data_IF_948352599216
#
_entry.id   IF_948352599216
#
_cell.length_a   1.000
_cell.length_b   1.000
_cell.length_c   1.000
_cell.angle_alpha   90.00
_cell.angle_beta   90.00
_cell.angle_gamma   90.00
#
_symmetry.space_group_name_H-M   'P 1'
#
loop_
_entity.id
_entity.type
_entity.pdbx_description
1 polymer ?
#
# COMPACT_ATOMS: atom_id res chain seq x y z
N UNK A 1 16.66 20.46 -27.49
CA UNK A 1 18.14 20.65 -26.99
C UNK A 1 19.34 19.63 -27.01
N UNK A 2 19.81 19.12 -27.86
CA UNK A 2 20.97 18.42 -27.83
C UNK A 2 21.71 19.58 -28.92
N UNK A 3 23.09 19.94 -28.61
CA UNK A 3 24.22 19.80 -28.87
C UNK A 3 24.83 21.26 -27.56
N UNK A 4 26.22 20.48 -27.34
CA UNK A 4 27.12 21.65 -27.05
C UNK A 4 28.27 20.58 -26.81
N UNK A 5 29.34 20.77 -27.36
CA UNK A 5 31.30 21.31 -27.47
C UNK A 5 31.37 19.42 -28.03
N UNK A 6 31.47 19.53 -29.37
CA UNK A 6 33.04 19.24 -30.09
C UNK A 6 34.03 20.55 -30.27
N UNK A 7 35.12 20.50 -29.54
CA UNK A 7 36.37 20.60 -30.36
C UNK A 7 37.58 20.84 -29.24
N UNK A 8 38.82 20.76 -30.23
CA UNK A 8 40.29 21.23 -29.62
C UNK A 8 41.02 19.32 -29.32
N UNK A 9 41.15 19.31 -30.02
CA UNK A 9 42.94 19.56 -30.89
C UNK A 9 44.14 18.29 -29.85
N UNK A 10 44.60 17.22 -31.03
CA UNK A 10 45.71 16.24 -30.65
C UNK A 10 46.84 17.32 -30.00
N UNK A 11 47.92 16.73 -29.06
CA UNK A 11 49.53 16.59 -29.04
C UNK A 11 49.54 15.54 -28.27
N UNK A 12 50.89 14.45 -29.38
CA UNK A 12 51.31 12.92 -28.24
C UNK A 12 52.20 13.42 -27.74
N UNK A 13 52.57 13.51 -26.23
CA UNK A 13 53.80 12.76 -25.32
C UNK A 13 54.03 11.49 -24.99
N UNK A 14 54.95 10.99 -25.45
CA UNK A 14 55.39 9.68 -25.02
C UNK A 14 55.98 9.64 -23.76
N UNK A 15 55.79 8.55 -22.96
CA UNK A 15 56.54 7.83 -22.17
C UNK A 15 55.91 6.69 -21.87
N UNK A 16 56.47 5.48 -21.17
CA UNK A 16 55.76 3.89 -21.40
C UNK A 16 56.25 4.14 -19.71
N UNK A 17 55.12 4.87 -18.89
CA UNK A 17 54.77 4.33 -17.00
C UNK A 17 53.52 3.64 -17.06
N UNK A 18 53.63 2.50 -16.34
CA UNK A 18 52.54 1.54 -16.11
C UNK A 18 51.80 1.81 -15.33
N UNK A 19 50.07 2.35 -15.81
CA UNK A 19 49.28 2.77 -14.53
C UNK A 19 48.37 1.36 -14.93
N UNK A 20 48.47 0.23 -14.00
CA UNK A 20 47.08 -0.43 -14.03
C UNK A 20 45.69 0.46 -13.64
N UNK A 21 45.26 0.33 -14.53
CA UNK A 21 43.74 1.39 -15.04
C UNK A 21 42.75 0.22 -14.01
N UNK A 22 42.31 -0.06 -12.88
CA UNK A 22 41.26 -0.91 -12.41
C UNK A 22 40.30 -0.29 -13.14
N UNK A 23 39.92 -1.36 -14.12
CA UNK A 23 38.35 -0.35 -14.66
C UNK A 23 37.47 -1.38 -13.63
N UNK A 24 37.24 -1.13 -12.75
CA UNK A 24 35.54 -1.04 -12.37
C UNK A 24 34.35 -1.03 -13.05
N UNK A 25 34.31 -1.91 -14.32
CA UNK A 25 33.35 -2.60 -14.77
C UNK A 25 32.08 -2.43 -13.24
N UNK A 26 31.47 -1.20 -12.99
CA UNK A 26 30.19 -1.73 -12.28
C UNK A 26 29.15 -2.00 -13.77
N UNK A 27 28.78 -3.63 -13.37
CA UNK A 27 28.17 -4.02 -13.93
C UNK A 27 26.50 -3.71 -13.38
N UNK A 28 26.04 -2.81 -14.06
CA UNK A 28 24.81 -2.58 -14.11
C UNK A 28 24.01 -3.63 -14.27
N UNK A 29 23.40 -5.15 -13.93
CA UNK A 29 22.67 -6.01 -14.50
C UNK A 29 21.82 -4.88 -14.54
N UNK A 30 21.40 -4.71 -16.19
CA UNK A 30 19.56 -4.52 -16.73
C UNK A 30 18.85 -5.42 -16.17
N UNK A 31 18.59 -5.13 -14.71
CA UNK A 31 17.64 -6.07 -14.63
C UNK A 31 16.44 -5.85 -15.69
N UNK A 32 16.33 -7.39 -16.52
CA UNK A 32 15.29 -7.04 -16.95
C UNK A 32 13.90 -6.39 -16.75
N UNK A 33 12.91 -5.52 -16.76
CA UNK A 33 11.87 -5.25 -16.32
C UNK A 33 10.68 -6.05 -16.83
N UNK A 34 10.40 -7.08 -16.36
CA UNK A 34 9.43 -7.62 -16.69
C UNK A 34 7.97 -7.76 -16.17
N UNK A 35 6.99 -8.62 -17.35
CA UNK A 35 5.98 -7.66 -16.01
C UNK A 35 5.71 -8.76 -14.75
N UNK A 36 4.85 -8.64 -14.52
CA UNK A 36 4.73 -9.41 -12.85
C UNK A 36 4.30 -10.87 -13.13
N UNK A 37 4.45 -11.83 -12.61
CA UNK A 37 3.90 -13.17 -12.73
C UNK A 37 2.48 -13.17 -12.89
N UNK A 38 1.83 -13.94 -13.50
CA UNK A 38 0.10 -13.95 -13.30
C UNK A 38 -0.21 -14.93 -11.69
N UNK A 39 0.69 -15.87 -11.65
CA UNK A 39 0.61 -16.52 -10.38
C UNK A 39 1.39 -16.09 -9.18
N UNK A 40 1.13 -15.35 -8.90
CA UNK A 40 2.42 -14.33 -7.75
C UNK A 40 3.38 -14.58 -7.52
N UNK A 41 4.18 -15.62 -8.00
CA UNK A 41 5.60 -16.29 -7.68
C UNK A 41 6.71 -15.32 -7.73
N UNK A 42 6.63 -13.89 -8.25
CA UNK A 42 7.47 -12.95 -8.46
C UNK A 42 7.26 -11.83 -7.01
N UNK A 43 5.95 -11.95 -6.16
CA UNK A 43 5.94 -11.94 -5.17
C UNK A 43 7.18 -11.47 -4.09
N UNK A 44 7.22 -10.85 -3.28
CA UNK A 44 8.58 -10.47 -2.33
C UNK A 44 8.22 -9.32 -1.58
N UNK A 45 8.18 -9.44 -0.62
CA UNK A 45 8.45 -8.45 1.00
C UNK A 45 9.54 -8.92 2.09
N UNK A 46 10.41 -8.40 2.40
CA UNK A 46 10.80 -7.96 3.75
C UNK A 46 11.09 -6.87 4.02
N UNK A 47 11.01 -7.11 5.69
CA UNK A 47 11.40 -5.61 5.99
C UNK A 47 11.94 -5.90 7.38
N UNK A 48 13.19 -5.08 7.88
CA UNK A 48 13.67 -5.52 9.45
C UNK A 48 14.30 -3.95 9.53
N UNK A 49 14.85 -3.80 10.98
CA UNK A 49 15.09 -2.92 11.56
C UNK A 49 16.28 -2.30 11.48
N UNK A 50 17.14 -1.58 11.10
CA UNK A 50 18.47 -1.02 10.55
C UNK A 50 18.91 -0.09 11.70
N UNK A 51 19.17 0.40 13.01
CA UNK A 51 19.23 1.60 13.47
C UNK A 51 17.95 2.60 13.47
N UNK A 52 18.01 4.07 12.94
CA UNK A 52 16.36 4.06 13.12
C UNK A 52 15.00 4.30 12.10
N UNK A 53 16.13 3.36 11.06
CA UNK A 53 14.99 3.26 9.91
C UNK A 53 14.98 1.82 9.73
N UNK A 54 13.35 1.74 8.95
CA UNK A 54 12.56 0.48 8.92
C UNK A 54 13.25 0.07 7.51
N UNK A 55 13.97 -0.75 6.90
CA UNK A 55 13.98 -1.05 5.68
C UNK A 55 13.25 -2.25 4.95
N UNK A 56 12.79 -1.47 4.19
CA UNK A 56 11.47 -2.72 3.40
C UNK A 56 12.62 -2.97 2.18
N UNK A 57 12.35 -4.65 1.56
CA UNK A 57 12.73 -4.39 0.02
C UNK A 57 11.54 -5.34 -0.22
N UNK A 58 11.16 -5.13 -1.69
CA UNK A 58 9.47 -5.45 -2.59
C UNK A 58 10.37 -5.65 -3.78
N UNK A 59 9.39 -6.28 -4.77
CA UNK A 59 9.59 -6.64 -5.89
C UNK A 59 8.24 -5.46 -6.75
N UNK A 60 7.52 -5.25 -5.40
CA UNK A 60 6.51 -4.29 -6.17
C UNK A 60 5.16 -5.15 -6.87
N UNK A 61 5.70 -6.20 -7.23
CA UNK A 61 4.42 -7.57 -7.51
C UNK A 61 3.48 -7.67 -6.60
N UNK A 62 2.22 -8.02 -6.77
CA UNK A 62 1.19 -8.28 -6.11
C UNK A 62 0.98 -9.67 -5.55
N UNK A 63 1.07 -10.22 -3.97
CA UNK A 63 0.80 -11.55 -3.65
C UNK A 63 -0.59 -12.32 -3.87
N UNK A 64 -1.23 -11.94 -4.96
CA UNK A 64 -2.97 -12.13 -5.54
C UNK A 64 -2.75 -11.78 -6.74
N UNK A 65 -3.82 -12.54 -7.61
CA UNK A 65 -4.44 -11.88 -8.49
C UNK A 65 -4.27 -10.95 -8.93
N UNK A 66 -4.13 -10.15 -9.82
CA UNK A 66 -4.37 -9.11 -10.99
C UNK A 66 -4.77 -9.11 -12.16
N UNK A 67 -5.69 -8.08 -12.52
CA UNK A 67 -6.43 -7.96 -13.91
C UNK A 67 -5.90 -6.81 -14.39
N UNK A 68 -5.37 -6.52 -16.02
CA UNK A 68 -5.39 -5.43 -16.53
C UNK A 68 -6.68 -5.16 -17.31
N UNK A 69 -7.42 -4.10 -16.29
CA UNK A 69 -8.41 -3.46 -16.72
C UNK A 69 -8.05 -1.78 -17.85
N UNK A 70 -7.51 -1.17 -17.45
CA UNK A 70 -6.55 -0.01 -18.01
C UNK A 70 -5.43 -0.83 -18.89
N UNK A 71 -4.96 0.35 -19.83
CA UNK A 71 -3.92 -0.28 -19.95
C UNK A 71 -2.29 -0.55 -19.54
N UNK A 72 -2.64 -0.33 -18.11
CA UNK A 72 -1.34 -0.52 -17.50
C UNK A 72 -0.91 -2.11 -16.53
N UNK A 73 0.24 -2.40 -16.58
CA UNK A 73 0.23 -3.31 -15.97
C UNK A 73 1.22 -3.87 -15.14
N UNK A 74 1.13 -4.67 -13.93
CA UNK A 74 2.29 -4.83 -12.75
C UNK A 74 3.75 -4.97 -13.44
N UNK A 75 5.07 -4.07 -13.26
CA UNK A 75 5.95 -4.29 -13.77
C UNK A 75 6.92 -4.65 -12.52
N UNK A 76 7.60 -5.78 -12.44
CA UNK A 76 8.41 -6.35 -11.37
C UNK A 76 9.90 -5.32 -11.13
N UNK A 77 10.05 -5.34 -10.01
CA UNK A 77 11.24 -4.23 -9.53
C UNK A 77 12.16 -4.12 -8.42
N UNK A 78 12.80 -4.92 -8.13
CA UNK A 78 13.26 -5.04 -6.98
C UNK A 78 13.85 -3.75 -6.27
N UNK A 79 13.24 -2.92 -5.33
CA UNK A 79 13.08 -1.83 -4.97
C UNK A 79 13.45 -1.90 -3.02
N UNK A 80 14.31 -1.14 -2.35
CA UNK A 80 14.22 -0.58 -1.15
C UNK A 80 14.20 0.82 -0.98
N UNK A 81 13.28 0.55 0.32
CA UNK A 81 12.56 1.55 0.96
C UNK A 81 13.09 1.72 1.96
N UNK A 82 13.59 2.77 2.51
CA UNK A 82 13.53 3.05 3.92
C UNK A 82 12.50 4.12 5.00
N UNK A 83 11.84 3.69 5.73
CA UNK A 83 10.65 4.99 6.60
C UNK A 83 11.36 4.82 7.88
N UNK A 84 11.36 5.59 8.85
CA UNK A 84 11.93 6.14 10.11
C UNK A 84 11.26 4.61 10.96
N UNK A 85 12.12 4.16 11.42
CA UNK A 85 11.29 3.45 12.44
C UNK A 85 10.54 4.32 13.53
N UNK A 86 11.18 4.96 13.83
CA UNK A 86 10.61 5.76 15.11
C UNK A 86 10.02 6.96 14.93
N UNK A 87 8.62 6.61 14.01
CA UNK A 87 8.25 7.94 13.57
C UNK A 87 7.96 9.26 14.53
N UNK A 88 8.09 11.02 13.66
CA UNK A 88 7.86 11.74 14.60
C UNK A 88 6.61 12.24 13.89
N UNK A 89 5.52 12.71 15.29
CA UNK A 89 4.60 13.91 14.94
C UNK A 89 4.96 14.93 14.54
N UNK A 90 4.80 15.90 13.42
CA UNK A 90 5.10 16.85 12.72
C UNK A 90 4.27 18.12 12.21
N UNK A 91 3.17 18.98 12.91
CA UNK A 91 2.28 19.48 12.37
C UNK A 91 3.38 21.12 12.32
N UNK A 92 4.32 20.66 12.33
CA UNK A 92 5.15 22.73 11.39
C UNK A 92 5.69 22.01 10.09
N UNK A 93 6.15 20.53 10.01
CA UNK A 93 6.82 19.67 8.66
C UNK A 93 6.04 18.79 7.85
N UNK A 94 4.89 19.10 7.80
CA UNK A 94 3.74 18.56 7.10
C UNK A 94 3.90 18.47 5.46
N UNK A 95 3.46 17.08 4.61
CA UNK A 95 4.22 17.47 3.15
C UNK A 95 2.60 16.83 2.62
N UNK A 96 1.99 17.84 1.59
CA UNK A 96 1.14 17.98 0.44
C UNK A 96 1.36 17.06 -0.26
N UNK A 97 0.04 15.82 -0.23
CA UNK A 97 0.13 14.72 -0.91
C UNK A 97 -0.91 14.63 -1.90
N UNK A 98 -2.03 16.11 -2.29
CA UNK A 98 -3.16 16.11 -3.05
C UNK A 98 -2.69 15.84 -4.84
N UNK A 99 -1.50 16.14 -5.09
CA UNK A 99 -0.89 16.64 -6.27
C UNK A 99 0.40 15.50 -6.37
N UNK A 100 1.04 14.77 -5.06
CA UNK A 100 1.40 13.69 -5.34
C UNK A 100 1.32 12.53 -6.10
N UNK A 101 1.91 12.43 -7.38
CA UNK A 101 1.67 10.97 -8.26
C UNK A 101 2.93 10.08 -7.83
N UNK A 102 2.43 8.80 -7.62
CA UNK A 102 3.01 7.80 -7.44
C UNK A 102 2.99 6.97 -5.83
N UNK A 103 4.13 6.41 -5.35
CA UNK A 103 4.21 6.29 -4.35
C UNK A 103 4.14 6.61 -2.84
N UNK A 104 3.26 7.01 -2.21
CA UNK A 104 3.47 7.37 -0.79
C UNK A 104 3.82 6.40 0.36
N UNK A 105 3.73 4.70 0.23
CA UNK A 105 3.89 3.77 1.05
C UNK A 105 4.00 2.34 0.26
N UNK A 106 4.26 1.59 1.27
CA UNK A 106 3.98 0.27 0.56
C UNK A 106 3.49 -0.57 1.32
N UNK A 107 2.64 -1.48 1.27
CA UNK A 107 1.94 -2.27 1.27
C UNK A 107 2.16 -4.22 1.79
N UNK A 108 1.97 -4.49 2.31
CA UNK A 108 2.50 -6.30 3.07
C UNK A 108 2.38 -7.00 1.66
N UNK A 109 0.97 -6.58 0.89
CA UNK A 109 1.14 -7.37 0.09
C UNK A 109 1.40 -7.11 -1.27
N UNK A 110 2.91 -6.18 -1.45
CA UNK A 110 4.14 -5.81 -2.29
C UNK A 110 3.39 -4.46 -2.65
N UNK A 111 2.57 -4.20 -2.96
CA UNK A 111 1.68 -3.09 -3.75
C UNK A 111 2.18 -2.26 -3.08
N UNK A 112 1.89 -0.73 -4.13
CA UNK A 112 2.18 0.51 -3.74
C UNK A 112 0.78 0.89 -2.57
N UNK A 113 0.90 2.09 -2.10
CA UNK A 113 0.06 3.26 -1.64
C UNK A 113 0.29 4.26 -2.32
N UNK A 114 -0.60 4.90 -3.24
CA UNK A 114 -0.73 6.23 -3.78
C UNK A 114 -2.07 6.82 -3.03
N UNK A 115 -1.45 8.20 -3.40
CA UNK A 115 -1.93 9.63 -2.94
C UNK A 115 -3.65 9.67 -3.43
N UNK A 116 -4.55 10.30 -3.13
CA UNK A 116 -5.77 10.40 -4.54
C UNK A 116 -5.62 11.07 -5.03
N UNK A 117 -4.49 11.48 -5.45
CA UNK A 117 -4.55 11.96 -6.86
C UNK A 117 -3.93 11.16 -7.84
N UNK A 118 -5.37 11.93 -9.09
CA UNK A 118 -5.69 11.33 -10.45
C UNK A 118 -4.83 11.48 -11.24
N UNK A 119 -3.73 12.14 -11.11
CA UNK A 119 -3.27 13.27 -12.20
C UNK A 119 -3.18 14.36 -12.89
N UNK A 120 -2.88 14.92 -13.51
CA UNK A 120 -2.65 16.64 -14.15
C UNK A 120 -3.95 17.06 -14.32
N UNK A 121 -4.87 16.25 -15.11
CA UNK A 121 -6.16 16.39 -15.86
C UNK A 121 -7.20 17.06 -14.76
N UNK A 122 -6.99 15.97 -14.14
CA UNK A 122 -7.99 16.86 -12.27
C UNK A 122 -7.68 17.44 -11.42
N UNK A 123 -6.45 18.23 -11.45
CA UNK A 123 -5.94 18.93 -10.53
C UNK A 123 -5.50 18.06 -9.19
N UNK A 124 -5.25 19.08 -8.34
CA UNK A 124 -4.83 18.67 -6.80
C UNK A 124 -6.15 17.92 -6.05
N UNK A 125 -6.28 16.52 -5.64
CA UNK A 125 -7.18 15.78 -5.29
C UNK A 125 -7.36 17.10 -3.70
N UNK A 126 -8.16 17.93 -3.81
CA UNK A 126 -9.15 18.11 -2.81
C UNK A 126 -10.78 18.09 -2.21
N UNK A 127 -11.32 16.89 -3.24
CA UNK A 127 -12.31 16.11 -2.96
C UNK A 127 -12.47 15.28 -3.39
N UNK A 128 -14.00 14.39 -3.40
CA UNK A 128 -13.62 13.02 -3.93
C UNK A 128 -14.15 12.76 -5.49
N UNK A 129 -14.51 13.91 -5.92
CA UNK A 129 -14.76 14.18 -6.92
C UNK A 129 -13.39 14.19 -8.22
N UNK A 130 -12.27 15.23 -7.16
CA UNK A 130 -11.21 14.87 -7.85
C UNK A 130 -10.56 13.98 -7.73
N UNK A 131 -10.65 13.05 -6.85
CA UNK A 131 -9.84 12.20 -6.51
C UNK A 131 -9.75 10.88 -7.36
N UNK A 132 -8.58 9.83 -7.25
CA UNK A 132 -8.34 9.20 -8.19
C UNK A 132 -9.48 7.95 -7.91
N UNK A 133 -10.00 7.19 -7.00
CA UNK A 133 -11.28 6.43 -6.82
C UNK A 133 -12.10 6.59 -7.70
N UNK A 134 -12.82 8.14 -7.79
CA UNK A 134 -13.47 9.22 -8.36
C UNK A 134 -13.55 8.70 -10.30
N UNK A 135 -11.65 9.13 -10.39
CA UNK A 135 -12.17 9.61 -12.28
C UNK A 135 -11.60 7.32 -12.51
N UNK A 136 -11.02 6.85 -11.91
CA UNK A 136 -10.15 6.19 -12.32
C UNK A 136 -11.09 4.27 -11.61
N UNK A 137 -11.79 4.39 -10.64
CA UNK A 137 -12.77 3.39 -9.94
C UNK A 137 -13.03 2.25 -11.22
N UNK A 138 -13.65 2.23 -12.28
CA UNK A 138 -13.66 1.87 -12.80
C UNK A 138 -12.41 0.84 -13.65
N UNK A 139 -11.31 1.00 -13.19
CA UNK A 139 -10.44 0.24 -13.65
C UNK A 139 -9.50 -0.30 -12.41
N UNK A 140 -9.69 -0.73 -11.43
CA UNK A 140 -9.30 -1.31 -10.49
C UNK A 140 -10.22 -2.52 -10.31
N UNK A 141 -8.75 -3.78 -10.09
CA UNK A 141 -9.08 -5.24 -10.40
C UNK A 141 -9.96 -5.64 -9.52
N UNK A 142 -10.29 -6.44 -9.18
CA UNK A 142 -11.08 -7.50 -7.91
C UNK A 142 -10.70 -7.60 -6.65
N UNK A 143 -9.07 -7.35 -6.47
CA UNK A 143 -8.94 -6.77 -5.30
C UNK A 143 -8.42 -5.51 -4.83
N UNK A 144 -8.90 -4.14 -5.94
CA UNK A 144 -9.24 -3.13 -5.52
C UNK A 144 -7.87 -1.97 -5.94
N UNK A 145 -6.83 -2.61 -6.28
CA UNK A 145 -5.62 -1.88 -7.14
C UNK A 145 -5.48 -2.11 -8.76
N UNK A 146 -4.56 -1.23 -9.32
CA UNK A 146 -4.57 -1.29 -10.63
C UNK A 146 -3.17 -0.57 -10.99
N UNK A 147 -2.79 -0.56 -12.27
CA UNK A 147 -1.29 -0.36 -12.77
C UNK A 147 -1.34 1.05 -13.48
N UNK A 148 -0.05 1.73 -13.77
CA UNK A 148 -0.78 3.08 -14.54
C UNK A 148 0.75 3.32 -15.26
N UNK A 149 1.49 2.26 -15.26
CA UNK A 149 2.41 2.21 -16.33
C UNK A 149 2.90 0.67 -17.36
N UNK A 150 3.15 0.35 -17.93
CA UNK A 150 3.38 -1.14 -18.66
C UNK A 150 4.95 -0.92 -18.65
N UNK A 151 5.58 -0.07 -18.02
CA UNK A 151 6.89 -0.36 -18.62
C UNK A 151 7.53 0.30 -16.84
N UNK A 152 7.50 0.62 -15.79
CA UNK A 152 8.07 0.66 -14.57
C UNK A 152 6.40 -0.08 -13.73
N UNK A 153 7.22 -0.20 -12.59
CA UNK A 153 6.55 -1.25 -11.27
C UNK A 153 5.39 0.27 -11.27
N UNK A 154 4.41 -0.12 -10.73
CA UNK A 154 3.40 0.97 -10.47
C UNK A 154 1.96 -0.11 -10.28
N UNK A 155 2.08 -1.02 -9.56
CA UNK A 155 0.99 -1.94 -9.37
C UNK A 155 1.04 -1.27 -7.86
N UNK A 156 -0.99 -0.51 -7.32
CA UNK A 156 -1.35 0.18 -6.24
C UNK A 156 -2.87 0.04 -6.24
N UNK A 157 -2.73 1.01 -4.60
CA UNK A 157 -4.08 1.28 -4.36
C UNK A 157 -4.26 2.42 -3.95
N UNK A 158 -5.97 2.48 -4.53
CA UNK A 158 -6.13 4.07 -3.85
C UNK A 158 -7.56 3.80 -3.10
N UNK A 159 -8.22 2.76 -2.87
CA UNK A 159 -9.33 2.39 -2.11
C UNK A 159 -8.33 1.41 -1.14
N UNK A 160 -9.37 0.90 0.12
CA UNK A 160 -8.84 -0.18 1.23
C UNK A 160 -8.87 -1.86 0.11
N UNK A 161 -7.73 -2.16 0.45
CA UNK A 161 -7.26 -2.83 -0.56
C UNK A 161 -7.79 -4.62 0.04
N UNK A 162 -9.41 -4.49 -0.74
CA UNK A 162 -10.17 -5.88 -0.45
C UNK A 162 -9.21 -7.55 -0.23
N UNK A 163 -8.45 -7.44 -0.72
CA UNK A 163 -8.13 -8.89 -1.17
C UNK A 163 -6.72 -9.18 -0.07
N UNK A 164 -6.22 -8.19 0.29
CA UNK A 164 -5.39 -7.97 1.27
C UNK A 164 -5.98 -7.78 2.89
N UNK A 165 -6.48 -7.29 3.15
CA UNK A 165 -7.73 -6.89 4.23
C UNK A 165 -8.05 -8.14 4.79
N UNK A 166 -9.00 -9.18 3.54
CA UNK A 166 -9.35 -10.81 3.66
C UNK A 166 -8.39 -11.42 4.26
N UNK A 167 -7.34 -11.16 3.61
CA UNK A 167 -6.10 -12.42 3.76
C UNK A 167 -5.09 -11.66 5.48
N UNK A 168 -5.47 -10.74 5.81
CA UNK A 168 -5.03 -10.29 7.07
C UNK A 168 -6.45 -9.98 8.13
N UNK A 169 -7.54 -11.40 7.69
CA UNK A 169 -8.70 -11.16 8.62
C UNK A 169 -9.31 -10.01 9.08
N UNK A 170 -9.64 -9.02 8.34
CA UNK A 170 -9.98 -7.72 8.48
C UNK A 170 -11.89 -8.20 9.10
N UNK A 171 -12.14 -8.11 9.82
CA UNK A 171 -13.33 -7.95 10.32
C UNK A 171 -14.38 -6.37 10.32
N UNK A 172 -15.76 -7.25 10.02
CA UNK A 172 -16.89 -5.64 10.33
C UNK A 172 -16.88 -5.11 11.55
N UNK A 173 -16.11 -5.94 12.76
CA UNK A 173 -16.48 -6.14 14.21
C UNK A 173 -15.46 -5.65 15.53
N UNK A 174 -14.07 -5.56 14.24
CA UNK A 174 -12.68 -4.98 15.11
C UNK A 174 -12.09 -4.03 14.25
N UNK A 175 -11.28 -3.66 14.57
CA UNK A 175 -10.16 -2.56 14.16
C UNK A 175 -9.53 -3.61 13.00
N UNK A 176 -9.36 -2.39 11.91
CA UNK A 176 -8.69 -3.34 10.70
C UNK A 176 -7.42 -3.68 11.13
N UNK A 177 -6.97 -4.95 10.11
CA UNK A 177 -5.50 -5.00 10.27
C UNK A 177 -4.78 -3.93 9.26
N UNK A 178 -3.24 -3.58 9.72
CA UNK A 178 -2.46 -2.85 9.35
C UNK A 178 -2.03 -3.52 8.10
N UNK A 179 -2.35 -2.29 7.27
CA UNK A 179 -1.57 -2.72 5.52
C UNK A 179 -0.92 -3.11 5.30
N UNK A 180 -0.03 -1.43 5.69
CA UNK A 180 1.47 -1.66 5.49
C UNK A 180 1.74 -0.18 6.18
N UNK A 181 2.97 0.55 5.49
CA UNK A 181 3.74 1.41 6.17
C UNK A 181 3.72 2.86 5.15
N UNK A 182 3.22 4.09 5.38
CA UNK A 182 3.50 5.38 4.96
C UNK A 182 4.94 5.58 4.95
N UNK A 183 4.89 6.47 3.84
CA UNK A 183 7.01 6.61 3.61
C UNK A 183 7.41 7.76 4.96
N UNK A 184 6.27 8.68 5.76
CA UNK A 184 6.46 8.95 6.61
C UNK A 184 7.02 7.97 7.93
N UNK A 185 7.03 6.76 8.13
CA UNK A 185 7.00 5.83 9.23
C UNK A 185 5.81 5.45 9.85
N UNK A 186 4.59 6.50 9.85
CA UNK A 186 3.09 5.59 10.46
C UNK A 186 2.65 4.41 9.46
N UNK A 187 1.94 3.54 10.48
CA UNK A 187 1.34 2.31 9.54
C UNK A 187 -0.01 3.01 8.96
N UNK A 188 -0.52 2.31 7.91
CA UNK A 188 -1.13 2.46 7.43
C UNK A 188 -2.36 1.14 8.06
N UNK A 189 -3.28 1.03 8.26
CA UNK A 189 -4.77 0.66 8.58
C UNK A 189 -5.72 0.37 7.43
N UNK A 190 -6.80 -0.52 7.31
CA UNK A 190 -7.65 -0.43 6.27
C UNK A 190 -8.71 0.48 6.86
N UNK A 191 -10.07 0.27 6.94
CA UNK A 191 -11.09 0.91 7.04
C UNK A 191 -11.78 1.21 8.70
N UNK A 192 -11.81 0.76 9.68
CA UNK A 192 -12.06 0.50 10.17
C UNK A 192 -11.06 0.76 11.56
N UNK A 193 -11.86 1.36 12.45
CA UNK A 193 -11.17 1.71 13.85
C UNK A 193 -11.16 0.98 14.50
N UNK A 194 -11.32 1.71 16.42
CA UNK A 194 -11.75 1.27 17.48
C UNK A 194 -13.35 0.31 17.35
N UNK A 195 -13.54 -0.71 17.92
CA UNK A 195 -15.29 -1.65 17.66
C UNK A 195 -15.27 -1.78 16.01
N UNK A 196 -14.66 -1.78 15.13
CA UNK A 196 -15.25 -1.83 13.79
C UNK A 196 -16.14 -0.72 13.26
N UNK A 197 -15.59 0.53 14.00
CA UNK A 197 -16.01 1.92 13.31
C UNK A 197 -15.68 2.31 11.97
N UNK A 198 -16.34 2.50 11.12
CA UNK A 198 -15.44 2.87 9.91
C UNK A 198 -15.57 4.25 10.42
N UNK A 199 -13.85 4.48 9.71
CA UNK A 199 -13.44 5.28 9.75
C UNK A 199 -14.01 7.01 9.04
N UNK A 200 -13.97 7.77 9.52
CA UNK A 200 -14.45 8.82 8.46
C UNK A 200 -13.71 10.55 9.37
N UNK A 201 -13.85 11.42 8.55
CA UNK A 201 -13.19 12.84 8.93
C UNK A 201 -13.84 13.17 10.09
N UNK A 202 -13.51 13.86 11.11
CA UNK A 202 -14.17 14.50 12.46
C UNK A 202 -15.04 15.62 11.03
N UNK A 203 -14.84 16.32 10.45
CA UNK A 203 -16.17 17.19 9.82
C UNK A 203 -17.37 16.18 9.39
N UNK A 204 -16.86 15.25 8.69
CA UNK A 204 -18.57 14.10 8.76
C UNK A 204 -18.65 13.14 9.47
N UNK A 205 -18.70 12.98 10.78
CA UNK A 205 -18.63 12.11 12.08
C UNK A 205 -19.44 13.74 12.64
N UNK A 206 -18.68 15.07 12.56
CA UNK A 206 -19.42 15.85 13.63
C UNK A 206 -18.99 15.83 14.78
N UNK A 207 -17.37 14.96 14.63
CA UNK A 207 -16.47 15.08 16.05
C UNK A 207 -15.74 16.03 16.34
N UNK A 208 -14.55 15.97 17.49
CA UNK A 208 -13.40 16.36 17.37
C UNK A 208 -12.13 15.65 17.55
N UNK A 209 -11.61 16.68 16.71
CA UNK A 209 -10.00 15.30 16.26
C UNK A 209 -8.68 15.52 17.85
N UNK A 210 -8.63 14.52 17.81
CA UNK A 210 -7.71 14.07 19.19
C UNK A 210 -8.63 13.30 20.03
N UNK A 211 -9.84 13.55 20.10
CA UNK A 211 -11.10 13.31 21.36
C UNK A 211 -12.30 12.13 20.66
N UNK A 212 -12.48 12.26 19.57
CA UNK A 212 -13.80 11.38 19.31
C UNK A 212 -12.89 10.48 18.28
N UNK A 213 -13.59 9.17 17.67
CA UNK A 213 -12.84 8.32 17.23
C UNK A 213 -13.19 8.77 16.05
N UNK A 214 -12.25 9.65 14.92
CA UNK A 214 -12.28 10.11 13.63
C UNK A 214 -11.04 10.18 13.28
N UNK A 215 -10.47 10.52 11.99
CA UNK A 215 -9.71 11.00 11.32
C UNK A 215 -9.48 12.72 11.52
N UNK A 216 -8.49 13.49 11.11
CA UNK A 216 -8.57 14.44 10.70
C UNK A 216 -8.93 14.72 9.04
N UNK A 217 -9.45 16.15 8.15
CA UNK A 217 -9.65 15.90 6.97
C UNK A 217 -8.53 15.13 6.02
N UNK A 218 -7.63 14.77 6.51
CA UNK A 218 -6.21 14.53 5.79
C UNK A 218 -5.88 12.61 5.96
N UNK A 219 -6.76 12.08 6.68
CA UNK A 219 -7.18 10.92 6.70
C UNK A 219 -6.12 10.21 8.00
N UNK A 220 -5.38 11.29 9.09
CA UNK A 220 -5.08 10.52 10.04
C UNK A 220 -6.05 10.43 11.30
N UNK A 221 -5.71 9.39 12.03
CA UNK A 221 -6.25 9.36 13.83
C UNK A 221 -5.04 9.45 14.45
N UNK A 222 -5.08 10.45 15.35
CA UNK A 222 -4.21 10.92 16.88
C UNK A 222 -5.11 10.26 17.91
N UNK A 223 -4.54 9.01 18.43
CA UNK A 223 -5.37 8.47 19.61
C UNK A 223 -4.35 7.10 19.72
N UNK A 224 -3.80 7.55 21.56
CA UNK A 224 -2.74 5.59 21.76
C UNK A 224 -4.41 5.03 22.06
N UNK A 225 -4.19 3.51 20.80
CA UNK A 225 -5.05 2.51 21.10
C UNK A 225 -4.26 1.17 21.53
N UNK A 226 -4.37 0.75 22.89
CA UNK A 226 -4.21 -0.19 23.93
C UNK A 226 -4.57 -1.68 23.48
N UNK A 227 -3.44 -2.17 23.11
CA UNK A 227 -4.31 -3.62 22.46
C UNK A 227 -3.99 -3.48 20.87
N UNK A 228 -4.26 -2.66 20.31
CA UNK A 228 -4.04 -2.82 18.34
C UNK A 228 -2.34 -2.18 18.57
N UNK A 229 -2.21 -1.17 19.33
CA UNK A 229 -0.59 -1.19 18.83
C UNK A 229 0.23 -0.11 20.19
N UNK A 230 1.14 0.33 19.50
CA UNK A 230 1.65 1.25 20.18
C UNK A 230 2.35 2.67 19.34
N UNK A 231 1.63 2.95 18.90
CA UNK A 231 1.39 4.15 18.05
C UNK A 231 0.93 5.25 18.71
N UNK A 232 0.76 6.56 18.47
CA UNK A 232 0.09 7.58 18.95
C UNK A 232 -0.63 8.46 17.88
N UNK A 233 -0.50 8.21 16.72
CA UNK A 233 -0.46 8.54 15.35
C UNK A 233 -0.54 7.58 14.11
N UNK A 234 -1.84 7.14 13.60
CA UNK A 234 -1.91 6.57 12.10
C UNK A 234 -2.58 7.17 11.07
N UNK A 235 -2.75 6.14 9.61
CA UNK A 235 -2.95 6.63 8.68
C UNK A 235 -4.29 5.51 8.32
N UNK A 236 -5.92 5.86 7.94
CA UNK A 236 -6.82 4.79 7.51
C UNK A 236 -6.77 4.81 6.02
N UNK A 237 -6.76 3.74 5.45
CA UNK A 237 -7.27 3.76 4.00
C UNK A 237 -9.03 3.50 4.52
N UNK A 238 -9.35 4.81 3.88
CA UNK A 238 -10.83 5.23 4.17
C UNK A 238 -11.81 4.58 2.97
N UNK A 239 -13.37 4.66 3.43
CA UNK A 239 -14.19 3.90 2.56
C UNK A 239 -14.56 2.54 2.69
N UNK A 240 -16.08 1.70 2.37
CA UNK A 240 -15.91 0.83 2.56
C UNK A 240 -15.13 -0.29 1.27
N UNK A 241 -14.32 -1.58 1.54
CA UNK A 241 -14.28 -2.67 0.93
C UNK A 241 -15.30 -3.26 0.91
N UNK A 242 -15.25 -4.61 -0.11
CA UNK A 242 -15.88 -5.60 -0.28
C UNK A 242 -14.97 -6.68 0.84
N UNK A 243 -15.38 -8.12 0.85
CA UNK A 243 -15.15 -9.22 1.55
C UNK A 243 -14.30 -10.00 1.22
N UNK A 244 -13.27 -9.04 -0.11
CA UNK A 244 -11.90 -9.57 -0.54
C UNK A 244 -12.29 -10.81 -1.42
N UNK A 245 -13.55 -11.77 -1.07
CA UNK A 245 -14.05 -12.89 -2.07
C UNK A 245 -14.61 -12.77 -3.01
N UNK A 246 -15.14 -11.09 -3.59
CA UNK A 246 -15.75 -10.94 -5.12
C UNK A 246 -14.94 -10.99 -6.17
N UNK A 247 -15.18 -11.66 -6.58
CA UNK A 247 -14.04 -12.11 -8.39
C UNK A 247 -14.43 -11.38 -9.38
N UNK A 248 -15.34 -9.98 -9.42
CA UNK A 248 -15.45 -9.40 -9.87
C UNK A 248 -14.28 -8.18 -10.41
N UNK A 249 -14.26 -8.15 -11.93
CA UNK A 249 -13.67 -6.72 -12.41
C UNK A 249 -14.53 -5.95 -13.39
N UNK A 250 -14.30 -4.53 -12.92
CA UNK A 250 -14.01 -3.78 -12.09
C UNK A 250 -14.62 -4.43 -11.14
N UNK A 251 -13.87 -3.82 -9.74
CA UNK A 251 -14.48 -4.68 -8.77
C UNK A 251 -15.80 -3.85 -8.67
N UNK A 252 -16.80 -4.75 -8.40
CA UNK A 252 -18.37 -3.91 -7.99
C UNK A 252 -18.47 -4.80 -6.58
N UNK A 253 -19.61 -3.63 -6.11
CA UNK A 253 -20.08 -2.69 -6.80
C UNK A 253 -18.76 -2.11 -6.97
N UNK A 254 -18.57 -1.37 -8.07
CA UNK A 254 -17.27 -0.36 -8.58
C UNK A 254 -17.25 0.59 -7.20
N UNK A 255 -16.17 0.55 -6.59
CA UNK A 255 -16.31 0.59 -4.80
C UNK A 255 -17.14 1.72 -4.29
N UNK A 256 -18.58 1.12 -4.58
CA UNK A 256 -20.25 2.14 -4.31
C UNK A 256 -19.79 2.43 -2.57
N UNK A 257 -18.66 2.54 -1.89
CA UNK A 257 -18.31 3.20 -0.43
C UNK A 257 -16.73 4.26 -0.66
N UNK A 258 -17.20 4.42 -1.75
CA UNK A 258 -16.14 5.81 -1.69
C UNK A 258 -17.27 7.03 -1.95
N UNK A 259 -17.64 7.21 -1.38
CA UNK A 259 -18.46 8.04 -1.40
C UNK A 259 -17.45 9.71 -1.20
N UNK A 260 -18.42 11.09 -1.24
CA UNK A 260 -17.67 12.10 -0.86
C UNK A 260 -17.76 12.21 0.78
N UNK A 261 -18.17 11.49 1.71
CA UNK A 261 -18.43 11.21 3.04
C UNK A 261 -17.16 10.65 3.26
N UNK A 262 -16.74 9.65 2.48
CA UNK A 262 -15.39 8.91 2.81
C UNK A 262 -14.36 9.52 2.36
N UNK A 263 -14.22 10.61 2.09
CA UNK A 263 -13.02 10.99 1.67
C UNK A 263 -11.71 11.72 2.87
N UNK A 264 -10.43 11.73 2.76
CA UNK A 264 -9.74 11.12 1.73
C UNK A 264 -9.41 9.41 1.57
N UNK A 265 -9.88 8.69 0.77
CA UNK A 265 -9.72 7.85 0.64
C UNK A 265 -7.84 6.81 1.11
N UNK A 266 -6.82 7.60 0.49
CA UNK A 266 -5.87 7.58 1.34
C UNK A 266 -5.24 8.97 1.99
N UNK A 267 -4.40 8.93 2.40
CA UNK A 267 -3.58 10.28 3.15
C UNK A 267 -3.26 10.99 1.78
N UNK A 268 -3.75 12.80 2.13
CA UNK A 268 -3.63 13.43 1.16
C UNK A 268 -2.38 14.71 1.87
N UNK A 269 -1.70 13.96 2.97
CA UNK A 269 -0.49 14.74 3.91
C UNK A 269 -0.10 13.80 4.57
N UNK A 270 0.78 14.29 4.86
CA UNK A 270 1.81 13.50 6.11
C UNK A 270 1.68 14.47 7.00
N UNK A 271 1.88 14.05 8.58
CA UNK A 271 2.33 14.54 9.59
C UNK A 271 3.21 14.04 10.18
N UNK A 272 3.79 13.25 9.66
CA UNK A 272 4.90 12.48 9.84
C UNK A 272 6.06 13.51 9.20
N UNK A 273 7.27 13.01 10.00
CA UNK A 273 8.68 14.11 8.99
C UNK A 273 9.64 13.15 9.43
N UNK A 274 10.74 13.65 8.36
CA UNK A 274 12.16 12.52 8.57
C UNK A 274 12.67 12.91 9.76
N UNK A 275 13.15 12.15 10.31
CA UNK A 275 14.41 11.87 11.53
C UNK A 275 15.65 12.41 11.38
N UNK A 276 16.47 13.27 11.94
CA UNK A 276 17.73 13.40 11.82
C UNK A 276 18.43 12.46 11.86
N UNK A 277 19.20 11.75 11.02
CA UNK A 277 20.29 10.77 10.67
C UNK A 277 19.47 9.02 10.37
N UNK A 278 18.26 9.57 9.89
CA UNK A 278 17.94 8.95 8.99
C UNK A 278 17.37 9.25 7.11
N UNK A 279 17.25 8.19 6.19
CA UNK A 279 17.72 8.57 5.19
C UNK A 279 15.66 8.19 4.81
N UNK A 280 15.25 8.93 4.25
CA UNK A 280 13.27 8.71 4.08
C UNK A 280 13.49 8.43 2.73
N UNK A 281 12.96 7.57 2.38
CA UNK A 281 12.26 6.99 0.59
C UNK A 281 11.37 8.19 0.38
N UNK A 282 11.07 8.41 -0.74
CA UNK A 282 10.04 9.12 -1.61
C UNK A 282 10.37 10.24 -2.07
N UNK A 283 11.30 11.15 -1.67
CA UNK A 283 11.71 12.38 -1.79
C UNK A 283 10.76 13.31 -1.19
N UNK A 284 9.31 13.43 -0.73
CA UNK A 284 8.55 14.66 -0.49
C UNK A 284 7.91 14.60 0.97
N UNK A 285 9.34 13.47 1.94
CA UNK A 285 8.67 13.60 3.63
C UNK A 285 9.40 14.76 4.07
N UNK A 286 8.97 15.76 4.43
CA UNK A 286 10.24 16.87 4.87
C UNK A 286 10.86 16.46 6.41
N UNK A 287 11.49 16.95 6.36
CA UNK A 287 12.93 17.28 7.50
C UNK A 287 12.38 17.37 9.04
N UNK A 288 12.00 16.76 10.29
CA UNK A 288 11.43 17.19 10.65
C UNK A 288 12.11 18.64 11.89
N UNK A 289 10.63 18.91 11.66
CA UNK A 289 10.60 20.44 12.82
C UNK A 289 11.59 20.43 14.17
N UNK A 290 11.89 21.32 14.95
CA UNK A 290 12.31 21.47 16.28
C UNK A 290 11.07 21.15 17.34
N UNK A 291 9.79 21.49 16.68
CA UNK A 291 8.97 21.01 17.50
C UNK A 291 7.88 19.44 17.29
N UNK A 292 8.89 18.68 16.24
CA UNK A 292 8.17 17.26 16.66
C UNK A 292 8.22 16.68 17.62
N UNK A 293 7.37 15.49 18.06
CA UNK A 293 6.88 14.89 18.58
C UNK A 293 7.23 13.19 18.43
N UNK A 294 7.19 12.43 19.48
CA UNK A 294 7.46 11.01 19.36
C UNK A 294 6.01 10.52 18.56
N UNK A 295 6.06 9.74 17.86
CA UNK A 295 4.78 9.80 16.99
C UNK A 295 4.05 7.72 17.77
N UNK A 296 4.79 7.77 18.77
CA UNK A 296 4.91 6.00 19.77
C UNK A 296 4.49 6.89 21.11
N UNK A 297 4.13 5.90 21.74
CA UNK A 297 3.54 5.59 23.11
C UNK A 297 5.01 5.18 23.69
N UNK A 298 5.68 5.67 24.82
CA UNK A 298 6.65 5.07 25.60
C UNK A 298 6.95 3.55 25.68
N UNK A 299 5.80 2.60 25.65
CA UNK A 299 6.07 1.22 25.33
C UNK A 299 6.64 1.21 24.10
N UNK A 300 6.09 1.72 22.83
CA UNK A 300 7.10 1.08 21.14
C UNK A 300 8.10 0.50 21.31
N UNK A 301 8.39 -0.30 20.58
CA UNK A 301 9.60 -0.57 19.75
C UNK A 301 9.65 -1.01 18.61
N UNK A 302 10.64 -0.48 18.26
CA UNK A 302 10.75 -0.44 16.59
C UNK A 302 10.42 -2.41 15.79
N UNK A 303 11.81 -2.85 16.25
CA UNK A 303 11.47 -4.70 16.48
C UNK A 303 10.59 -4.89 16.67
N UNK A 304 9.58 -4.66 17.62
CA UNK A 304 8.03 -5.62 17.99
C UNK A 304 7.16 -4.86 17.09
N UNK A 305 7.47 -3.53 16.32
CA UNK A 305 6.49 -3.02 15.41
C UNK A 305 6.43 -3.77 13.82
N UNK A 306 7.59 -4.69 13.69
CA UNK A 306 7.91 -5.42 12.33
C UNK A 306 6.89 -7.15 12.26
N UNK A 307 5.63 -6.73 11.75
CA UNK A 307 4.73 -7.88 11.75
C UNK A 307 4.52 -8.50 10.57
N UNK A 308 5.48 -8.39 9.47
CA UNK A 308 5.80 -9.31 8.57
C UNK A 308 7.43 -9.29 7.75
N UNK A 309 8.11 -9.60 8.74
CA UNK A 309 9.56 -9.56 8.28
C UNK A 309 10.41 -10.75 6.97
N UNK A 310 9.71 -11.41 6.65
CA UNK A 310 9.48 -11.92 5.60
C UNK A 310 8.84 -11.82 4.56
N UNK A 311 7.13 -11.15 4.64
CA UNK A 311 6.47 -11.15 4.18
C UNK A 311 5.11 -11.97 4.30
N UNK A 312 3.89 -11.87 3.50
CA UNK A 312 2.85 -12.47 3.53
C UNK A 312 2.76 -14.16 2.80
N UNK A 313 2.46 -14.92 2.48
CA UNK A 313 2.37 -16.28 1.73
C UNK A 313 1.88 -15.18 0.80
N UNK A 314 1.37 -16.12 -0.49
CA UNK A 314 0.80 -16.13 -1.32
C UNK A 314 -0.96 -16.47 -0.88
N UNK A 315 -1.64 -14.80 -1.34
CA UNK A 315 -2.65 -15.20 -1.13
C UNK A 315 -3.69 -16.61 -2.05
N UNK A 316 -4.26 -17.40 -1.73
CA UNK A 316 -4.64 -18.79 -2.30
C UNK A 316 -5.72 -18.19 -2.06
N UNK A 317 -6.75 -17.55 -0.87
CA UNK A 317 -8.15 -17.84 -1.21
C UNK A 317 -8.56 -16.51 -1.96
N UNK A 318 -7.68 -15.71 -2.74
CA UNK A 318 -8.35 -15.06 -3.88
C UNK A 318 -8.56 -15.46 -4.78
N UNK A 319 -9.21 -14.49 -5.83
CA UNK A 319 -10.13 -14.77 -6.79
C UNK A 319 -8.92 -15.13 -8.31
N UNK A 320 -8.26 -16.05 -8.60
CA UNK A 320 -7.18 -16.32 -9.23
C UNK A 320 -7.69 -16.39 -10.51
N UNK A 321 -8.61 -17.12 -10.74
CA UNK A 321 -9.31 -17.46 -11.71
C UNK A 321 -10.01 -16.03 -12.57
N UNK A 322 -10.50 -15.28 -11.83
CA UNK A 322 -10.36 -13.89 -12.05
C UNK A 322 -9.77 -12.91 -12.84
N UNK A 323 -8.33 -13.49 -12.64
CA UNK A 323 -6.89 -12.78 -13.12
C UNK A 323 -6.98 -13.23 -14.02
N UNK A 324 -5.39 -12.10 -14.20
CA UNK A 324 -4.99 -12.08 -15.95
C UNK A 324 -4.55 -13.41 -16.24
N UNK A 325 -4.00 -14.62 -15.31
CA UNK A 325 -3.51 -15.73 -15.49
C UNK A 325 -4.82 -16.37 -15.75
N UNK A 326 -6.03 -16.44 -15.25
CA UNK A 326 -6.97 -17.20 -15.34
C UNK A 326 -7.01 -18.54 -14.68
N UNK A 327 -6.11 -18.43 -13.52
CA UNK A 327 -6.41 -19.72 -13.45
C UNK A 327 -5.53 -20.07 -11.72
N UNK A 328 -6.30 -20.85 -10.89
CA UNK A 328 -5.24 -20.85 -9.62
C UNK A 328 -4.06 -21.26 -9.65
N UNK A 329 -2.70 -20.48 -8.94
CA UNK A 329 -1.20 -21.18 -8.91
C UNK A 329 -1.42 -22.51 -8.39
N UNK A 330 -0.56 -23.13 -8.60
CA UNK A 330 -0.54 -24.15 -8.27
C UNK A 330 -0.01 -24.46 -6.85
N UNK A 331 0.74 -23.92 -6.03
CA UNK A 331 1.44 -23.55 -5.17
C UNK A 331 0.05 -23.26 -4.17
N UNK A 332 -1.03 -22.86 -4.35
CA UNK A 332 -2.63 -22.95 -4.04
C UNK A 332 -3.33 -23.74 -4.13
N UNK A 333 -2.89 -25.13 -5.02
CA UNK A 333 -3.63 -26.05 -5.40
C UNK A 333 -4.15 -27.26 -4.54
N UNK A 334 -2.75 -27.27 -3.28
CA UNK A 334 -2.48 -28.01 -2.67
C UNK A 334 -3.13 -27.53 -0.71
N UNK A 335 -4.08 -26.84 -0.57
CA UNK A 335 -3.83 -26.35 0.55
C UNK A 335 -5.95 -25.78 -0.15
N UNK A 336 -6.59 -26.99 0.10
CA UNK A 336 -8.26 -26.61 -0.41
C UNK A 336 -8.97 -25.94 0.53
N UNK A 337 -9.00 -24.24 0.68
CA UNK A 337 -10.11 -23.70 1.64
C UNK A 337 -11.33 -24.91 1.76
N UNK A 338 -12.32 -25.01 2.59
CA UNK A 338 -12.95 -26.06 3.24
C UNK A 338 -14.28 -25.58 2.10
N UNK A 339 -14.57 -26.89 0.95
CA UNK A 339 -16.06 -26.35 0.27
C UNK A 339 -16.96 -26.09 0.64
N UNK A 340 -17.88 -25.41 0.52
CA UNK A 340 -19.15 -24.86 1.27
C UNK A 340 -19.90 -26.41 1.19
N UNK A 341 -20.38 -26.10 2.57
CA UNK A 341 -20.96 -27.99 2.70
C UNK A 341 -21.94 -28.57 2.06
N UNK A 342 -21.50 -29.61 1.42
CA UNK A 342 -23.37 -30.51 1.33
C UNK A 342 -23.74 -29.81 2.45
N UNK A 343 -25.19 -29.36 1.98
CA UNK A 343 -26.46 -29.52 3.37
C UNK A 343 -26.49 -31.06 2.75
N UNK A 344 -26.79 -31.55 5.03
CA UNK A 344 -27.14 -32.46 4.99
C UNK A 344 -28.88 -32.88 4.26
N UNK A 345 -28.70 -33.73 3.60
CA UNK A 345 -29.96 -34.02 3.09
C UNK A 345 -31.19 -34.46 4.92
N UNK A 346 -32.25 -33.71 4.40
CA UNK A 346 -33.27 -33.90 5.35
C UNK A 346 -33.85 -35.01 5.28
N UNK A 347 -33.74 -36.18 6.03
CA UNK A 347 -34.93 -37.07 6.73
C UNK A 347 -35.98 -36.80 6.47
N UNK A 348 -36.88 -37.35 5.67
CA UNK A 348 -38.38 -37.19 5.76
C UNK A 348 -39.20 -38.14 6.67
N UNK A 349 -39.62 -37.64 7.70
CA UNK A 349 -40.49 -38.64 8.79
C UNK A 349 -42.03 -38.10 8.83
N UNK A 350 -42.79 -39.23 8.29
CA UNK A 350 -44.08 -38.81 7.64
C UNK A 350 -44.68 -38.47 8.79
N UNK A 351 -46.29 -37.89 8.74
CA UNK A 351 -47.05 -36.99 9.96
C UNK A 351 -48.22 -37.80 9.83
N UNK A 352 -48.28 -38.76 11.27
CA UNK A 352 -49.88 -39.57 10.74
C UNK A 352 -50.58 -38.68 11.78
N UNK A 353 -51.29 -38.50 10.99
CA UNK A 353 -52.95 -37.35 11.63
C UNK A 353 -53.15 -38.02 12.24
N UNK A 354 -53.95 -37.99 13.24
CA UNK A 354 -55.13 -38.02 14.06
C UNK A 354 -56.71 -38.45 13.89
N UNK A 355 -56.83 -39.22 13.50
CA UNK A 355 -58.62 -39.01 14.12
C UNK A 355 -58.88 -40.87 14.71
#
# INVERSE_FOLDING_TARGET
FSDFLRTHMAHPLSGPSRWLAWVLVLLWADVARSQCATDGSDYSYSEVITGSSRVITTTLCPNHPWKNINPGQPVKAQTVYTVPANPQYDTAATSDLTSQAGLIGVMFSGAMLYSPYAGPATGAATSFTKSAPYGEGDTFDMCGGHSSSKTVASYHYHVPPSCLLQQLGASATAHSPQVGWAADGFPVYGSRGPSGTLMKSCTQTGGTYGTDVCTNEFGGYLADLPGTDNFTFRYYMQGSSNDGLSCTNPLSPAPATTDSTSYPQTPTKYYGCCPSGVSCSGGFVNVCSGTAVAGTTSSYSAAASVLHASGLSLNCAACWASGEGGSVPTSCSANPSPSPGSSPSSSSSPSSSSS
#
